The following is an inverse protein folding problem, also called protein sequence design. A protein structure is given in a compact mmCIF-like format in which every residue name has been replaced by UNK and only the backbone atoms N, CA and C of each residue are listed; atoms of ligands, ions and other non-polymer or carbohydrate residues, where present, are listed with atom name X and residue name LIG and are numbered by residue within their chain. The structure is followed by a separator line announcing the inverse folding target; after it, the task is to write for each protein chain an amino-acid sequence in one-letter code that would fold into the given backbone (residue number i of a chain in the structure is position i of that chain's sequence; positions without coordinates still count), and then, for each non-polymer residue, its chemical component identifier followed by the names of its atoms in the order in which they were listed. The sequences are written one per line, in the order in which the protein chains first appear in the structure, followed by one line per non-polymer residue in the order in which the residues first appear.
data_IF_383738930668
#
_entry.id   IF_383738930668
#
_cell.length_a   1.000
_cell.length_b   1.000
_cell.length_c   1.000
_cell.angle_alpha   90.00
_cell.angle_beta   90.00
_cell.angle_gamma   90.00
#
_symmetry.space_group_name_H-M   'P 1'
#
loop_
_entity.id
_entity.type
_entity.pdbx_description
1 polymer ?
#
# COMPACT_ATOMS: atom_id res chain seq x y z
N UNK A 1 48.93 -48.32 -47.40
CA UNK A 1 48.27 -48.87 -46.45
C UNK A 1 47.52 -48.32 -45.69
N UNK A 2 46.50 -48.08 -45.80
CA UNK A 2 45.59 -48.55 -44.22
C UNK A 2 45.91 -47.55 -43.09
N UNK A 3 44.83 -46.42 -43.01
CA UNK A 3 43.87 -47.01 -42.62
C UNK A 3 43.47 -45.78 -41.55
N UNK A 4 42.91 -45.07 -40.72
CA UNK A 4 41.86 -45.44 -40.11
C UNK A 4 41.02 -44.26 -39.52
N UNK A 5 39.69 -44.56 -39.80
CA UNK A 5 38.75 -43.00 -39.36
C UNK A 5 38.34 -43.40 -38.20
N UNK A 6 38.74 -42.50 -37.44
CA UNK A 6 37.77 -42.13 -36.27
C UNK A 6 36.84 -41.15 -35.96
N UNK A 7 35.77 -41.56 -36.27
CA UNK A 7 34.74 -40.43 -36.38
C UNK A 7 34.49 -40.57 -34.21
N UNK A 8 34.05 -38.68 -34.44
CA UNK A 8 33.92 -38.06 -33.42
C UNK A 8 32.31 -37.56 -33.58
N UNK A 9 31.59 -38.15 -32.55
CA UNK A 9 29.87 -37.57 -32.95
C UNK A 9 30.09 -36.10 -32.54
N UNK A 10 29.41 -35.41 -33.42
CA UNK A 10 29.05 -33.73 -33.06
C UNK A 10 27.88 -33.72 -31.38
N UNK A 11 28.51 -32.60 -30.67
CA UNK A 11 27.47 -32.55 -29.62
C UNK A 11 26.23 -32.22 -29.85
N UNK A 12 25.53 -32.90 -29.59
CA UNK A 12 23.78 -32.46 -29.24
C UNK A 12 22.90 -31.33 -28.85
N UNK A 13 22.54 -30.62 -29.76
CA UNK A 13 21.51 -29.22 -29.27
C UNK A 13 21.49 -29.00 -28.28
N UNK A 14 22.13 -27.85 -27.82
CA UNK A 14 21.16 -26.99 -26.60
C UNK A 14 19.99 -26.36 -26.63
N UNK A 15 18.82 -26.97 -26.37
CA UNK A 15 17.65 -26.10 -26.33
C UNK A 15 17.44 -25.21 -25.95
N UNK A 16 17.28 -24.10 -26.69
CA UNK A 16 17.27 -22.61 -26.04
C UNK A 16 15.69 -22.76 -25.59
N UNK A 17 15.55 -22.99 -24.08
CA UNK A 17 14.09 -22.99 -23.61
C UNK A 17 14.28 -21.00 -23.43
N UNK A 18 13.13 -20.75 -24.65
CA UNK A 18 12.11 -19.84 -24.98
C UNK A 18 11.50 -19.92 -23.60
N UNK A 19 11.53 -18.72 -22.91
CA UNK A 19 10.97 -18.43 -21.87
C UNK A 19 9.64 -17.58 -22.39
N UNK A 20 8.55 -18.14 -22.20
CA UNK A 20 7.64 -17.32 -23.02
C UNK A 20 7.29 -16.12 -21.78
N UNK A 21 6.31 -14.89 -22.45
CA UNK A 21 6.73 -13.86 -21.65
C UNK A 21 5.17 -14.18 -20.77
N UNK A 22 5.53 -13.87 -19.44
CA UNK A 22 4.34 -13.87 -18.10
C UNK A 22 3.37 -12.71 -18.56
N UNK A 23 1.88 -13.01 -19.07
CA UNK A 23 1.27 -12.49 -19.81
C UNK A 23 0.93 -11.73 -18.29
N UNK A 24 0.73 -10.13 -19.07
CA UNK A 24 0.35 -9.03 -18.30
C UNK A 24 -0.94 -9.40 -18.07
N UNK A 25 -1.33 -9.45 -16.65
CA UNK A 25 -2.36 -9.81 -15.86
C UNK A 25 -3.36 -8.50 -16.22
N UNK A 26 -4.34 -8.44 -16.94
CA UNK A 26 -5.43 -7.39 -17.04
C UNK A 26 -6.34 -7.24 -16.08
N UNK A 27 -6.16 -6.15 -14.69
CA UNK A 27 -6.78 -6.12 -13.82
C UNK A 27 -8.09 -6.48 -13.85
N UNK A 28 -8.77 -7.79 -13.63
CA UNK A 28 -10.32 -7.71 -13.34
C UNK A 28 -10.99 -7.21 -12.79
N UNK A 29 -12.18 -6.94 -12.69
CA UNK A 29 -13.18 -6.17 -11.84
C UNK A 29 -13.32 -7.04 -10.75
N UNK A 30 -13.09 -6.22 -9.08
CA UNK A 30 -12.72 -6.73 -7.95
C UNK A 30 -14.00 -6.95 -7.15
N UNK A 31 -14.44 -8.10 -7.51
CA UNK A 31 -15.60 -9.07 -6.01
C UNK A 31 -15.74 -8.63 -4.86
N UNK A 32 -16.44 -7.66 -4.37
CA UNK A 32 -16.35 -7.06 -3.10
C UNK A 32 -16.55 -7.91 -1.96
N UNK A 33 -16.01 -8.84 -0.70
CA UNK A 33 -16.79 -9.19 0.08
C UNK A 33 -17.43 -8.37 0.75
N UNK A 34 -18.43 -8.81 1.44
CA UNK A 34 -19.37 -7.82 2.47
C UNK A 34 -18.70 -8.37 3.64
N UNK A 35 -18.37 -6.78 4.65
CA UNK A 35 -17.47 -7.16 6.09
C UNK A 35 -18.65 -7.83 6.79
N UNK A 36 -17.85 -8.42 7.71
CA UNK A 36 -18.35 -8.61 8.92
C UNK A 36 -18.88 -7.82 10.02
N UNK A 37 -20.15 -7.64 10.65
CA UNK A 37 -20.90 -6.54 11.13
C UNK A 37 -20.36 -6.42 12.67
N UNK A 38 -18.66 -6.11 12.94
CA UNK A 38 -18.62 -5.19 14.25
C UNK A 38 -19.02 -3.83 14.33
N UNK A 39 -19.04 -3.46 15.69
CA UNK A 39 -19.77 -1.68 16.14
C UNK A 39 -18.50 -1.45 16.12
N UNK A 40 -17.91 -0.16 15.56
CA UNK A 40 -16.76 0.35 15.36
C UNK A 40 -16.63 1.54 16.82
N UNK A 41 -15.96 1.38 17.90
CA UNK A 41 -15.13 2.41 18.83
C UNK A 41 -15.56 3.82 18.88
N UNK A 42 -15.97 4.46 19.79
CA UNK A 42 -16.75 5.70 19.47
C UNK A 42 -15.94 7.10 19.07
N UNK A 43 -14.37 6.25 18.82
CA UNK A 43 -13.02 6.79 18.69
C UNK A 43 -12.79 7.50 17.78
N UNK A 44 -13.35 6.38 16.73
CA UNK A 44 -12.86 6.33 15.18
C UNK A 44 -13.79 7.58 13.92
N UNK A 45 -14.42 8.24 14.92
CA UNK A 45 -15.52 9.68 13.78
C UNK A 45 -14.73 10.67 13.78
N UNK A 46 -13.87 10.65 12.86
CA UNK A 46 -14.30 12.27 12.50
C UNK A 46 -15.32 12.62 12.27
N UNK A 47 -16.21 13.57 13.01
CA UNK A 47 -17.77 14.29 12.87
C UNK A 47 -17.77 14.57 11.70
N UNK A 48 -18.69 14.33 11.43
CA UNK A 48 -19.13 14.50 9.74
C UNK A 48 -19.68 16.22 9.42
N UNK A 49 -19.03 16.93 10.51
CA UNK A 49 -18.37 18.65 10.57
C UNK A 49 -17.89 19.01 9.85
N UNK A 50 -18.23 20.51 9.13
CA UNK A 50 -17.52 21.04 8.68
C UNK A 50 -16.03 21.47 8.45
N UNK A 51 -16.05 21.34 10.10
CA UNK A 51 -14.11 21.62 10.71
C UNK A 51 -13.50 19.88 10.67
N UNK A 52 -14.35 19.00 10.41
CA UNK A 52 -13.53 17.36 10.07
C UNK A 52 -12.99 17.30 9.03
N UNK A 53 -14.20 18.20 7.72
CA UNK A 53 -13.45 17.83 6.40
C UNK A 53 -12.64 18.94 6.06
N UNK A 54 -12.82 20.24 6.69
CA UNK A 54 -11.74 21.03 6.53
C UNK A 54 -10.23 20.24 7.25
N UNK A 55 -10.33 20.26 8.16
CA UNK A 55 -8.77 19.30 8.76
C UNK A 55 -8.62 18.41 7.73
N UNK A 56 -9.28 17.26 6.81
CA UNK A 56 -8.77 16.40 6.22
C UNK A 56 -8.61 17.27 4.82
N UNK A 57 -8.47 18.25 4.37
CA UNK A 57 -8.93 18.92 3.47
C UNK A 57 -7.14 19.62 3.60
N UNK A 58 -6.90 20.17 4.87
CA UNK A 58 -5.16 21.17 5.16
C UNK A 58 -4.49 19.82 4.92
N UNK A 59 -4.76 18.66 5.67
CA UNK A 59 -4.03 17.77 5.88
C UNK A 59 -2.99 16.85 4.42
N UNK A 60 -3.79 16.76 3.59
CA UNK A 60 -3.89 17.02 1.84
C UNK A 60 -2.50 17.73 1.72
N UNK A 61 -2.97 18.98 1.95
CA UNK A 61 -1.75 19.94 1.10
C UNK A 61 -0.56 19.92 2.27
N UNK A 62 -0.21 19.65 3.40
CA UNK A 62 0.86 19.89 4.13
C UNK A 62 1.58 18.51 4.42
N UNK A 63 0.81 17.26 3.67
CA UNK A 63 1.59 15.61 3.55
C UNK A 63 1.66 15.73 2.40
N UNK A 64 1.84 16.67 1.40
CA UNK A 64 2.19 16.76 -0.39
C UNK A 64 3.90 16.27 0.14
N UNK A 65 4.98 16.56 0.67
CA UNK A 65 6.31 16.49 0.17
C UNK A 65 6.26 15.44 0.93
N UNK A 66 5.50 14.34 1.65
CA UNK A 66 5.85 13.28 2.83
C UNK A 66 4.82 11.95 1.57
N UNK A 67 4.19 12.57 1.09
CA UNK A 67 3.33 11.61 -0.27
C UNK A 67 4.26 11.38 -1.05
N UNK A 68 4.88 12.50 -1.92
CA UNK A 68 6.11 12.61 -2.63
C UNK A 68 7.41 11.51 -2.12
N UNK A 69 7.80 11.39 -0.98
CA UNK A 69 8.67 10.99 -0.72
C UNK A 69 8.19 9.57 -0.52
N UNK A 70 7.49 8.93 0.05
CA UNK A 70 7.12 7.58 -0.31
C UNK A 70 6.75 6.95 -1.84
N UNK A 71 6.21 7.84 -2.28
CA UNK A 71 5.43 7.22 -3.74
C UNK A 71 6.63 7.13 -4.78
N UNK A 72 7.84 7.96 -4.38
CA UNK A 72 9.09 7.47 -5.26
C UNK A 72 10.14 6.29 -4.94
N UNK A 73 9.55 5.75 -3.81
CA UNK A 73 10.03 4.47 -3.15
C UNK A 73 9.09 3.55 -3.47
N UNK A 74 7.63 3.85 -4.15
CA UNK A 74 6.85 3.10 -4.07
C UNK A 74 6.96 2.02 -5.68
N UNK A 75 7.64 2.19 -6.52
CA UNK A 75 7.65 1.69 -7.56
C UNK A 75 6.64 1.38 -8.58
N UNK A 76 5.97 2.45 -8.64
CA UNK A 76 4.48 2.74 -9.35
C UNK A 76 4.89 2.67 -10.63
N UNK A 77 4.58 1.67 -11.73
CA UNK A 77 4.82 1.68 -13.06
C UNK A 77 3.17 1.81 -13.34
N UNK A 78 3.29 1.98 -14.76
CA UNK A 78 1.90 2.96 -15.74
C UNK A 78 0.87 2.17 -15.48
N UNK A 79 1.15 0.25 -15.17
CA UNK A 79 0.05 -0.57 -15.36
C UNK A 79 0.45 -1.21 -14.05
N UNK A 80 0.52 -0.62 -13.03
CA UNK A 80 0.50 -1.27 -11.31
C UNK A 80 -0.70 -1.02 -11.08
N UNK A 81 -1.57 -1.98 -10.27
CA UNK A 81 -2.82 -2.09 -9.90
C UNK A 81 -2.06 -1.77 -8.28
N UNK A 82 -2.93 -0.46 -7.23
CA UNK A 82 -2.35 -0.03 -6.80
C UNK A 82 -3.83 -0.13 -5.39
N UNK A 83 -3.12 -0.43 -4.07
CA UNK A 83 -4.00 0.30 -2.70
C UNK A 83 -3.81 1.20 -1.69
N UNK A 84 -4.32 2.05 -1.27
CA UNK A 84 -4.12 2.98 -0.64
C UNK A 84 -5.22 2.78 0.58
N UNK A 85 -4.39 2.19 1.79
CA UNK A 85 -5.12 2.46 2.88
C UNK A 85 -4.80 3.14 3.82
N UNK A 86 -5.90 3.53 4.38
CA UNK A 86 -6.67 5.07 5.68
C UNK A 86 -6.54 5.32 4.26
N UNK A 87 -7.15 5.69 3.90
CA UNK A 87 -7.18 6.81 2.46
C UNK A 87 -7.50 8.10 2.52
N UNK A 88 -8.25 8.44 3.93
CA UNK A 88 -8.47 9.58 4.26
C UNK A 88 -9.28 10.69 3.32
N UNK A 89 -8.59 12.02 2.90
CA UNK A 89 -8.78 12.90 2.53
C UNK A 89 -8.83 12.86 0.82
N UNK A 90 -8.03 11.61 0.38
CA UNK A 90 -8.08 11.12 -0.79
C UNK A 90 -6.38 11.67 -1.75
N UNK A 91 -5.41 12.62 -1.06
CA UNK A 91 -4.56 13.14 -1.67
C UNK A 91 -3.49 12.30 -1.80
N UNK A 92 -2.89 11.05 -1.35
CA UNK A 92 -2.51 10.24 -1.78
C UNK A 92 -2.80 9.48 -3.33
N UNK A 93 -4.39 9.28 -3.17
CA UNK A 93 -4.94 8.77 -3.64
C UNK A 93 -4.71 9.29 -5.34
N UNK A 94 -4.94 10.87 -5.21
CA UNK A 94 -4.96 11.83 -6.31
C UNK A 94 -3.25 11.47 -7.01
N UNK A 95 -2.31 11.13 -6.37
CA UNK A 95 -0.76 11.10 -6.75
C UNK A 95 -1.00 10.09 -7.44
N UNK A 96 -1.24 8.93 -7.00
CA UNK A 96 -1.07 7.40 -7.29
C UNK A 96 -2.27 7.73 -8.66
N UNK A 97 -3.19 7.92 -8.93
CA UNK A 97 -3.86 8.05 -10.38
C UNK A 97 -2.85 8.73 -11.25
N UNK A 98 -2.30 9.59 -11.33
CA UNK A 98 -1.20 10.10 -12.09
C UNK A 98 -0.23 9.23 -12.47
N UNK A 99 0.40 8.41 -11.51
CA UNK A 99 1.60 7.44 -11.61
C UNK A 99 1.35 6.01 -12.75
N UNK A 100 -0.20 5.28 -12.02
CA UNK A 100 -0.76 4.48 -12.87
C UNK A 100 -1.86 4.86 -13.78
N UNK A 101 -2.00 3.77 -14.74
CA UNK A 101 -3.33 4.07 -15.05
C UNK A 101 -4.29 3.04 -15.13
N UNK A 102 -3.67 1.91 -14.31
CA UNK A 102 -4.80 0.75 -13.69
C UNK A 102 -5.15 0.91 -13.03
N UNK A 103 -6.18 0.11 -12.38
CA UNK A 103 -7.02 0.26 -11.29
C UNK A 103 -6.40 0.64 -9.79
N UNK A 104 -6.74 1.47 -8.83
CA UNK A 104 -6.61 2.02 -7.71
C UNK A 104 -8.00 1.67 -6.75
N UNK A 105 -6.88 0.80 -5.67
CA UNK A 105 -8.39 0.23 -4.67
C UNK A 105 -7.90 1.59 -3.59
N UNK A 106 -8.79 1.83 -2.82
CA UNK A 106 -8.74 3.00 -1.82
C UNK A 106 -9.51 2.42 -0.78
N UNK A 107 -9.38 2.22 0.38
CA UNK A 107 -9.92 1.91 1.81
C UNK A 107 -9.64 2.83 3.09
N UNK A 108 -10.49 3.19 3.83
CA UNK A 108 -10.55 4.08 4.72
C UNK A 108 -11.81 3.14 5.92
N UNK A 109 -11.80 3.23 7.36
CA UNK A 109 -12.77 3.19 8.47
C UNK A 109 -13.81 4.10 8.38
N UNK A 110 -12.74 5.15 7.77
CA UNK A 110 -14.19 6.58 7.93
C UNK A 110 -15.20 6.69 7.02
N UNK A 111 -16.62 6.47 6.84
CA UNK A 111 -17.17 7.04 6.06
C UNK A 111 -17.07 8.43 4.57
N UNK A 112 -17.03 9.37 6.67
CA UNK A 112 -16.27 10.56 5.94
C UNK A 112 -14.69 10.68 5.21
N UNK A 113 -14.08 10.13 5.59
CA UNK A 113 -12.97 10.24 4.21
C UNK A 113 -13.05 9.19 3.35
N UNK A 114 -13.98 8.24 3.16
CA UNK A 114 -14.66 7.62 2.09
C UNK A 114 -15.22 8.17 1.07
N UNK A 115 -16.04 9.52 1.23
CA UNK A 115 -16.82 10.19 0.14
C UNK A 115 -15.91 10.93 -0.04
N UNK A 116 -15.27 11.83 1.36
CA UNK A 116 -13.87 12.94 0.30
C UNK A 116 -13.08 12.61 -0.51
N UNK A 117 -12.65 11.27 -0.50
CA UNK A 117 -11.49 10.93 -1.71
C UNK A 117 -12.91 10.53 -2.67
N UNK A 118 -13.65 10.22 -3.10
CA UNK A 118 -14.82 9.64 -3.99
C UNK A 118 -14.87 11.36 -4.83
N UNK A 119 -15.10 12.11 -4.01
CA UNK A 119 -15.49 13.54 -4.30
C UNK A 119 -13.75 13.95 -5.16
N UNK A 120 -13.43 14.38 -3.84
CA UNK A 120 -11.74 15.02 -4.74
C UNK A 120 -11.19 13.93 -5.56
N UNK A 121 -11.73 12.51 -6.20
CA UNK A 121 -11.32 12.23 -7.36
C UNK A 121 -12.23 11.48 -8.04
N UNK A 122 -13.34 12.31 -8.52
CA UNK A 122 -14.67 12.02 -8.75
C UNK A 122 -14.41 11.67 -10.34
N UNK A 123 -13.52 11.85 -11.42
CA UNK A 123 -13.51 11.43 -12.27
C UNK A 123 -13.08 10.10 -12.55
N UNK A 124 -12.14 10.06 -11.48
CA UNK A 124 -11.45 8.42 -11.88
C UNK A 124 -12.59 7.19 -10.98
N UNK A 125 -13.31 7.83 -9.92
CA UNK A 125 -14.35 7.41 -9.38
C UNK A 125 -15.35 6.84 -10.77
N UNK A 126 -15.86 7.86 -11.18
CA UNK A 126 -16.54 7.68 -12.30
C UNK A 126 -16.42 6.56 -13.56
N UNK A 127 -15.36 6.80 -13.78
CA UNK A 127 -14.67 5.90 -15.18
C UNK A 127 -14.54 4.67 -14.78
N UNK A 128 -14.78 4.20 -13.13
CA UNK A 128 -14.08 2.62 -12.72
C UNK A 128 -12.69 2.54 -12.15
N UNK A 129 -11.66 3.45 -12.56
CA UNK A 129 -10.43 3.38 -12.28
C UNK A 129 -10.17 3.42 -11.07
N UNK A 130 -11.15 4.41 -10.24
CA UNK A 130 -11.05 4.12 -8.82
C UNK A 130 -11.84 3.83 -7.77
N UNK A 131 -11.82 2.89 -6.80
CA UNK A 131 -12.83 2.23 -5.90
C UNK A 131 -12.71 2.54 -4.47
N UNK A 132 -13.47 3.33 -3.76
CA UNK A 132 -13.27 4.02 -2.59
C UNK A 132 -13.88 2.93 -1.67
N UNK A 133 -13.52 2.03 -0.91
CA UNK A 133 -14.92 1.19 -0.41
C UNK A 133 -14.52 1.46 1.35
N UNK A 134 -15.36 1.59 2.03
CA UNK A 134 -15.28 1.55 3.99
C UNK A 134 -15.02 0.32 4.19
N UNK A 135 -13.86 0.49 4.84
CA UNK A 135 -13.82 -1.21 5.81
C UNK A 135 -11.82 -1.02 6.83
N UNK A 136 -12.24 -1.95 7.24
CA UNK A 136 -11.24 -2.42 7.84
C UNK A 136 -9.41 -2.52 7.27
N UNK A 137 -8.21 -2.30 7.84
CA UNK A 137 -7.54 -2.74 7.41
C UNK A 137 -7.29 -4.52 7.36
N UNK A 138 -7.24 -5.28 8.60
CA UNK A 138 -7.40 -5.85 9.01
C UNK A 138 -8.45 -7.20 8.41
N UNK A 139 -9.31 -6.89 7.74
CA UNK A 139 -10.24 -7.61 6.88
C UNK A 139 -10.72 -6.37 5.51
N UNK A 140 -9.56 -6.57 4.72
CA UNK A 140 -8.71 -6.22 3.43
C UNK A 140 -10.19 -6.71 2.26
N UNK A 141 -11.46 -5.70 1.93
CA UNK A 141 -12.17 -6.34 1.09
C UNK A 141 -11.74 -6.88 -0.40
N UNK A 142 -11.05 -7.10 -0.58
CA UNK A 142 -10.12 -7.72 -1.76
C UNK A 142 -9.48 -8.99 -1.77
N UNK A 143 -9.49 -9.81 -3.09
CA UNK A 143 -8.76 -10.79 -3.45
C UNK A 143 -7.54 -10.84 -3.36
N UNK A 144 -6.73 -12.13 -2.57
CA UNK A 144 -5.30 -12.59 -2.03
C UNK A 144 -4.41 -12.08 -3.77
N UNK A 145 -3.61 -11.73 -3.45
CA UNK A 145 -2.52 -11.71 -4.79
C UNK A 145 -2.93 -10.59 -6.02
N UNK A 146 -3.83 -9.10 -5.47
CA UNK A 146 -4.43 -8.65 -6.58
C UNK A 146 -3.37 -7.30 -6.94
N UNK A 147 -2.74 -7.26 -5.84
CA UNK A 147 -2.42 -5.52 -5.27
C UNK A 147 -0.46 -5.78 -6.47
N UNK A 148 -0.29 -4.73 -7.19
CA UNK A 148 1.33 -4.93 -7.60
C UNK A 148 2.24 -3.86 -6.47
N UNK A 149 0.97 -2.74 -5.28
CA UNK A 149 1.47 -2.08 -4.79
C UNK A 149 0.70 -1.54 -3.52
N UNK A 150 0.77 -1.76 -2.06
CA UNK A 150 0.12 -1.60 -1.02
C UNK A 150 0.99 0.32 -0.61
N UNK A 151 0.00 1.29 -0.64
CA UNK A 151 0.25 2.17 0.63
C UNK A 151 -0.32 2.83 1.86
N UNK A 152 0.87 2.90 2.92
CA UNK A 152 0.02 3.37 3.88
C UNK A 152 0.53 4.96 4.64
N UNK A 153 -0.58 5.94 4.45
CA UNK A 153 0.66 7.09 5.06
C UNK A 153 -0.33 7.89 6.17
N UNK A 154 0.21 8.03 7.05
CA UNK A 154 0.63 8.75 7.97
C UNK A 154 -1.27 7.88 9.16
N UNK A 155 -1.12 6.60 8.52
CA UNK A 155 -2.53 5.72 9.11
C UNK A 155 -1.85 4.13 10.11
N UNK A 156 -0.83 3.84 9.81
CA UNK A 156 -0.70 2.80 10.72
C UNK A 156 -0.62 2.53 12.46
N UNK A 157 -0.99 4.19 12.86
CA UNK A 157 -0.60 4.39 14.25
C UNK A 157 -2.10 4.32 14.73
N UNK A 158 -3.32 4.35 13.77
CA UNK A 158 -4.82 3.58 14.25
C UNK A 158 -5.46 2.23 13.72
N UNK A 159 -4.43 1.46 13.39
CA UNK A 159 -4.36 0.46 13.35
C UNK A 159 -4.42 -0.34 15.01
N UNK A 160 -5.71 -1.45 15.08
CA UNK A 160 -6.28 -2.06 15.88
C UNK A 160 -5.28 -3.09 16.48
N UNK A 161 -4.87 -3.93 15.41
CA UNK A 161 -3.98 -4.88 15.21
C UNK A 161 -2.88 -4.86 14.35
N UNK A 162 -1.39 -4.07 14.45
CA UNK A 162 -0.63 -3.79 13.34
C UNK A 162 -0.65 -5.00 12.64
N UNK A 163 -0.15 -6.09 13.32
CA UNK A 163 0.40 -7.81 12.87
C UNK A 163 -1.08 -8.35 11.99
N UNK A 164 -2.23 -7.99 12.57
CA UNK A 164 -3.11 -8.67 11.54
C UNK A 164 -3.52 -7.78 10.21
N UNK A 165 -3.34 -6.31 10.41
CA UNK A 165 -3.80 -5.41 9.49
C UNK A 165 -1.92 -5.80 8.36
N UNK A 166 -0.61 -5.88 8.57
CA UNK A 166 0.30 -6.54 7.72
C UNK A 166 0.34 -7.39 7.40
N UNK A 167 -0.73 -8.73 8.17
CA UNK A 167 -0.84 -9.53 7.02
C UNK A 167 -1.83 -9.86 6.19
N UNK A 168 -2.98 -8.71 6.12
CA UNK A 168 -3.76 -8.43 5.42
C UNK A 168 -3.06 -7.86 3.88
N UNK A 169 -2.40 -6.78 4.38
CA UNK A 169 -1.82 -6.43 3.43
C UNK A 169 -0.54 -7.13 2.59
N UNK A 170 -0.31 -8.06 2.83
CA UNK A 170 0.89 -9.28 2.86
C UNK A 170 -0.34 -10.05 1.41
N UNK A 171 -1.27 -10.67 1.97
CA UNK A 171 -2.45 -11.38 1.48
C UNK A 171 -2.92 -10.22 0.29
N UNK A 172 -3.12 -8.96 0.17
CA UNK A 172 -3.74 -8.88 -0.95
C UNK A 172 -3.01 -8.27 -2.02
N UNK A 173 -1.51 -8.31 -1.44
CA UNK A 173 0.14 -8.13 -2.73
C UNK A 173 0.13 -9.38 -3.63
N UNK A 174 0.25 -9.22 -4.68
CA UNK A 174 0.65 -9.79 -5.37
C UNK A 174 2.48 -10.82 -5.75
N UNK A 175 2.60 -11.77 -5.91
CA UNK A 175 4.10 -11.83 -6.29
C UNK A 175 5.20 -10.84 -6.77
N UNK A 176 6.28 -10.28 -5.98
CA UNK A 176 6.68 -9.29 -6.10
C UNK A 176 6.20 -8.32 -5.65
N UNK A 177 5.21 -8.13 -5.21
CA UNK A 177 4.54 -6.91 -4.29
C UNK A 177 5.16 -6.43 -3.73
N UNK A 178 5.20 -5.04 -3.35
CA UNK A 178 5.45 -4.11 -2.28
C UNK A 178 4.06 -3.37 -1.14
N UNK A 179 4.41 -3.41 0.00
CA UNK A 179 3.63 -2.51 1.28
C UNK A 179 5.11 -1.15 1.22
N UNK A 180 4.23 0.42 1.61
CA UNK A 180 4.85 1.18 1.34
C UNK A 180 4.51 2.05 2.68
N UNK A 181 4.84 2.08 3.63
CA UNK A 181 4.47 2.96 4.74
C UNK A 181 5.19 4.04 5.41
N UNK A 182 4.70 5.17 4.99
CA UNK A 182 4.97 6.19 5.35
C UNK A 182 4.36 7.02 6.36
N UNK A 183 5.31 7.60 7.55
CA UNK A 183 5.03 8.64 8.85
C UNK A 183 5.53 9.66 8.92
N UNK A 184 4.93 10.55 9.21
CA UNK A 184 5.62 12.23 9.73
C UNK A 184 6.02 11.93 11.12
N UNK A 185 6.01 10.87 12.06
CA UNK A 185 6.58 10.92 13.48
C UNK A 185 7.46 9.00 13.38
N UNK A 186 8.45 9.39 13.92
CA UNK A 186 9.59 7.41 13.48
C UNK A 186 8.85 7.18 14.64
N UNK A 187 8.94 7.62 16.03
CA UNK A 187 9.04 7.30 16.83
C UNK A 187 7.90 7.62 17.96
N UNK A 188 7.39 7.17 19.34
CA UNK A 188 6.53 7.99 20.25
C UNK A 188 7.01 8.76 20.99
N UNK A 189 8.31 8.91 21.17
CA UNK A 189 9.15 10.37 21.47
C UNK A 189 9.29 11.67 20.33
N UNK A 190 9.02 11.13 19.59
CA UNK A 190 8.96 12.23 18.36
C UNK A 190 7.39 12.65 18.05
N UNK A 191 5.98 11.50 18.20
CA UNK A 191 5.01 12.08 18.49
C UNK A 191 4.40 13.05 19.58
N UNK A 192 5.24 12.77 21.18
CA UNK A 192 5.15 13.61 22.00
C UNK A 192 3.83 13.96 22.81
N UNK A 193 2.99 14.74 22.95
CA UNK A 193 1.85 14.65 23.82
C UNK A 193 0.75 15.06 22.47
N UNK A 194 0.99 14.03 21.34
CA UNK A 194 0.00 14.24 20.05
C UNK A 194 -0.52 12.44 20.48
N UNK A 195 0.59 11.65 20.69
CA UNK A 195 -0.08 10.11 20.50
C UNK A 195 -0.90 9.80 21.69
N UNK A 196 -0.50 10.35 23.26
CA UNK A 196 -1.60 10.02 24.00
C UNK A 196 -2.84 10.80 24.10
N UNK A 197 -2.63 12.24 23.07
CA UNK A 197 -4.04 13.16 22.58
C UNK A 197 -5.07 12.42 21.72
N UNK A 198 -4.65 11.40 20.81
CA UNK A 198 -4.82 11.24 19.65
C UNK A 198 -4.76 9.51 19.88
N UNK A 199 -4.61 8.95 21.37
CA UNK A 199 -4.57 7.57 21.05
C UNK A 199 -3.97 6.63 19.89
N UNK A 200 -2.65 7.48 19.54
CA UNK A 200 -1.58 6.87 18.62
C UNK A 200 -0.87 5.67 18.97
N UNK A 201 -1.01 4.83 18.56
CA UNK A 201 0.14 3.59 18.45
C UNK A 201 1.22 3.96 17.83
N UNK A 202 2.47 4.34 18.13
CA UNK A 202 3.39 5.17 17.28
C UNK A 202 4.32 3.83 17.03
N UNK A 203 4.56 2.60 16.66
CA UNK A 203 5.44 1.58 16.21
C UNK A 203 6.93 2.24 15.61
N UNK A 204 7.91 2.32 16.20
CA UNK A 204 9.13 2.61 15.83
C UNK A 204 9.55 1.96 14.77
N UNK A 205 11.00 2.38 13.89
CA UNK A 205 11.27 1.55 12.41
C UNK A 205 12.15 0.00 13.03
N UNK A 206 12.29 -0.28 13.96
CA UNK A 206 12.21 -1.58 14.36
C UNK A 206 11.22 -2.42 14.67
N UNK A 207 10.75 -2.04 15.31
CA UNK A 207 8.79 -2.88 15.68
C UNK A 207 8.38 -2.70 14.07
N UNK A 208 8.13 -1.58 13.37
CA UNK A 208 7.40 -2.35 11.79
C UNK A 208 8.28 -3.12 11.39
N UNK A 209 9.59 -3.23 11.35
CA UNK A 209 10.01 -4.27 10.56
C UNK A 209 10.29 -5.44 11.63
N UNK A 210 10.16 -5.70 12.30
CA UNK A 210 10.12 -7.18 12.79
C UNK A 210 8.48 -7.28 12.49
N UNK A 211 7.47 -6.40 12.91
CA UNK A 211 6.22 -6.79 12.72
C UNK A 211 5.69 -7.20 10.99
N UNK A 212 7.01 -6.70 10.30
CA UNK A 212 6.16 -7.08 8.57
C UNK A 212 7.23 -8.13 8.28
N UNK A 213 8.29 -8.38 8.66
CA UNK A 213 8.71 -9.90 9.06
C UNK A 213 8.07 -11.04 9.81
N UNK A 214 7.11 -10.85 10.33
CA UNK A 214 5.99 -11.25 10.97
C UNK A 214 4.91 -12.15 10.23
N UNK A 215 4.64 -10.48 9.89
CA UNK A 215 3.38 -11.20 8.62
C UNK A 215 3.68 -11.34 6.98
N UNK A 216 4.85 -12.02 7.01
CA UNK A 216 5.28 -12.79 5.83
C UNK A 216 6.27 -11.73 4.73
N UNK A 217 6.51 -10.63 5.14
CA UNK A 217 7.41 -9.84 4.12
C UNK A 217 8.56 -10.34 4.00
N UNK A 218 9.71 -10.59 3.13
CA UNK A 218 10.65 -11.35 2.73
C UNK A 218 11.48 -10.26 3.03
N UNK A 219 11.72 -8.91 2.41
CA UNK A 219 12.62 -7.77 2.68
C UNK A 219 11.77 -6.48 3.32
N UNK A 220 12.63 -5.96 3.81
CA UNK A 220 12.09 -4.89 4.40
C UNK A 220 13.40 -3.78 5.08
N UNK A 221 12.82 -2.90 4.19
CA UNK A 221 13.71 -1.53 4.15
C UNK A 221 13.34 0.01 4.84
N UNK A 222 13.99 -0.02 5.90
CA UNK A 222 13.48 1.15 6.87
C UNK A 222 14.54 2.65 6.75
N UNK A 223 13.66 3.43 6.61
CA UNK A 223 14.77 4.95 6.35
C UNK A 223 14.48 6.29 7.28
N UNK A 224 14.74 6.97 7.98
CA UNK A 224 14.46 8.10 7.89
C UNK A 224 14.70 9.00 6.53
N UNK A 225 13.94 10.11 7.14
CA UNK A 225 14.16 11.09 6.02
C UNK A 225 15.20 11.92 6.10
N UNK A 226 16.41 12.39 5.23
CA UNK A 226 17.74 12.88 5.36
C UNK A 226 17.42 14.31 6.08
N UNK A 227 16.16 15.38 5.77
CA UNK A 227 16.56 16.86 6.44
C UNK A 227 14.97 16.75 7.28
N UNK A 228 13.88 15.63 7.05
CA UNK A 228 12.86 15.87 7.95
C UNK A 228 12.85 14.79 8.97
N UNK A 229 14.19 14.75 9.74
CA UNK A 229 14.57 13.63 10.78
C UNK A 229 13.47 12.44 11.03
N UNK A 230 12.01 13.38 11.45
CA UNK A 230 10.95 12.53 12.54
C UNK A 230 10.35 11.69 11.15
N UNK A 231 10.66 11.95 10.00
CA UNK A 231 9.83 11.05 8.98
C UNK A 231 10.59 9.75 8.72
N UNK A 232 9.75 8.53 9.02
CA UNK A 232 9.64 7.14 8.63
C UNK A 232 9.32 6.94 7.44
N UNK A 233 9.99 6.02 6.42
CA UNK A 233 9.25 5.28 5.90
C UNK A 233 9.70 3.66 5.89
N UNK A 234 8.89 2.76 5.41
CA UNK A 234 9.60 1.61 5.44
C UNK A 234 8.96 1.24 3.75
N UNK A 235 10.16 -0.07 3.21
CA UNK A 235 9.43 -0.68 2.28
C UNK A 235 9.80 -1.99 2.45
N UNK A 236 8.25 -2.93 2.44
CA UNK A 236 8.52 -4.04 2.85
C UNK A 236 7.95 -4.81 1.38
N UNK A 237 8.23 -5.63 1.18
CA UNK A 237 8.14 -6.72 -0.42
C UNK A 237 8.27 -8.12 -0.15
N UNK A 238 6.90 -9.23 -0.55
CA UNK A 238 6.87 -10.17 -0.79
C UNK A 238 7.56 -11.14 -1.49
#
# INVERSE_FOLDING_TARGET
MAGDSSDVPAPSDARTSSGSPVPSGSCTPLDARTPDSREPSDFERPSSSLIGQLTLRSMNLWHTPLHRWGLAAAGIGADSCVLDVGCGGGGAVRRILRLTRAEVGAVDHSPAAVELTRRLNAAATASGRLRVIEGSVEALPFRTGYFDVVTAFETVYFWPDLEAGLRETARVLGPGGRLVIVNEVADRQAAGIWADRLGMNVPDGDTLAETCAKAGFARVDVRRHPRAGAWLRVVAGV
#
